data_IF_523992792153
#
_entry.id   IF_523992792153
#
_cell.length_a   1.000
_cell.length_b   1.000
_cell.length_c   1.000
_cell.angle_alpha   90.00
_cell.angle_beta   90.00
_cell.angle_gamma   90.00
#
_symmetry.space_group_name_H-M   'P 1'
#
loop_
_entity.id
_entity.type
_entity.pdbx_description
1 polymer ?
#
# COMPACT_ATOMS: atom_id res chain seq x y z
N UNK A 1 2.90 13.41 8.52
CA UNK A 1 2.69 12.49 10.05
C UNK A 1 2.45 10.96 9.73
N UNK A 2 1.42 10.79 9.48
CA UNK A 2 0.80 9.07 9.65
C UNK A 2 1.41 8.98 8.30
N UNK A 3 1.66 9.24 7.70
CA UNK A 3 2.46 8.41 6.16
C UNK A 3 4.08 8.03 6.64
N UNK A 4 4.89 8.49 7.40
CA UNK A 4 5.75 8.56 8.30
C UNK A 4 5.77 7.76 9.13
N UNK A 5 4.49 7.39 9.95
CA UNK A 5 4.42 6.21 11.24
C UNK A 5 4.07 4.99 10.23
N UNK A 6 3.37 5.29 9.37
CA UNK A 6 3.01 3.84 9.21
C UNK A 6 3.90 3.41 8.29
N UNK A 7 4.79 4.21 7.40
CA UNK A 7 5.99 3.75 6.28
C UNK A 7 6.88 3.27 8.19
N UNK A 8 7.18 3.90 8.75
CA UNK A 8 8.35 3.64 9.51
C UNK A 8 8.03 2.09 10.35
N UNK A 9 6.56 1.65 10.50
CA UNK A 9 6.03 0.69 10.87
C UNK A 9 6.04 -0.46 10.24
N UNK A 10 5.84 0.06 8.74
CA UNK A 10 6.28 -1.43 7.57
C UNK A 10 7.90 -1.60 7.59
N UNK A 11 8.23 -0.43 7.34
CA UNK A 11 10.01 -1.08 7.57
C UNK A 11 10.23 -1.63 8.69
N UNK A 12 10.08 -1.27 10.04
CA UNK A 12 10.14 -2.01 11.64
C UNK A 12 9.66 -3.86 11.58
N UNK A 13 8.77 -3.28 10.48
CA UNK A 13 8.29 -5.00 10.93
C UNK A 13 8.50 -6.33 9.74
N UNK A 14 9.17 -5.51 9.11
CA UNK A 14 9.76 -6.28 7.49
C UNK A 14 11.21 -7.14 7.98
N UNK A 15 11.13 -7.14 9.47
CA UNK A 15 12.24 -8.17 10.58
C UNK A 15 11.80 -8.87 10.76
N UNK A 16 10.39 -9.60 11.16
CA UNK A 16 9.47 -10.41 11.72
C UNK A 16 9.63 -11.31 10.24
N UNK A 17 9.94 -12.45 10.15
CA UNK A 17 10.10 -14.22 9.89
C UNK A 17 8.72 -14.51 9.34
N UNK A 18 7.65 -14.16 9.77
CA UNK A 18 6.01 -14.30 9.34
C UNK A 18 5.44 -13.40 8.05
N UNK A 19 6.18 -13.04 8.19
CA UNK A 19 5.36 -11.21 7.10
C UNK A 19 5.55 -11.91 5.65
N UNK A 20 6.17 -12.74 4.66
CA UNK A 20 6.61 -12.98 3.67
C UNK A 20 5.30 -13.65 2.77
N UNK A 21 4.31 -13.93 3.97
CA UNK A 21 3.14 -14.54 3.33
C UNK A 21 1.47 -13.43 3.11
N UNK A 22 1.85 -12.73 4.15
CA UNK A 22 0.65 -11.83 4.00
C UNK A 22 0.99 -10.22 4.01
N UNK A 23 2.46 -9.87 4.28
CA UNK A 23 2.77 -8.26 3.68
C UNK A 23 3.36 -7.76 2.52
N UNK A 24 4.61 -8.64 2.77
CA UNK A 24 5.41 -7.90 0.68
C UNK A 24 5.08 -7.58 -0.18
N UNK A 25 3.77 -8.37 -0.58
CA UNK A 25 2.68 -8.02 -2.07
C UNK A 25 2.05 -6.99 -1.88
N UNK A 26 1.74 -6.80 -0.38
CA UNK A 26 0.65 -5.49 -0.05
C UNK A 26 1.24 -4.80 0.10
N UNK A 27 2.82 -3.99 0.93
CA UNK A 27 3.28 -3.00 0.95
C UNK A 27 4.22 -2.85 0.22
N UNK A 28 4.55 -3.18 -0.99
CA UNK A 28 4.80 -1.95 -2.10
C UNK A 28 3.80 -1.31 -2.44
N UNK A 29 2.81 -2.11 -2.62
CA UNK A 29 1.52 -1.60 -3.23
C UNK A 29 0.86 -0.58 -2.73
N UNK A 30 1.00 -0.82 -1.04
CA UNK A 30 0.62 0.83 -0.18
C UNK A 30 1.86 1.78 -0.40
N UNK A 31 2.71 1.16 -0.43
CA UNK A 31 3.88 2.29 -0.50
C UNK A 31 3.34 3.13 -1.56
N UNK A 32 3.13 2.21 -2.90
CA UNK A 32 3.17 3.49 -4.27
C UNK A 32 1.68 4.10 -4.08
N UNK A 33 0.69 3.34 -3.29
CA UNK A 33 -0.73 3.95 -3.29
C UNK A 33 -0.33 5.57 -2.23
N UNK A 34 0.61 5.29 -1.16
CA UNK A 34 0.53 6.53 -0.18
C UNK A 34 1.51 7.51 -0.61
N UNK A 35 2.36 7.25 -1.90
CA UNK A 35 3.06 8.63 -2.82
C UNK A 35 2.00 9.15 -3.73
N UNK A 36 1.34 8.49 -4.62
CA UNK A 36 0.56 8.68 -5.26
C UNK A 36 -0.78 8.14 -4.88
N UNK A 37 -1.55 8.75 -4.63
CA UNK A 37 -3.24 8.84 -4.16
C UNK A 37 -3.82 8.25 -5.08
N UNK A 38 -4.18 9.00 -5.85
CA UNK A 38 -4.71 9.11 -7.35
C UNK A 38 -3.83 8.12 -8.56
N UNK A 39 -2.66 7.45 -7.90
CA UNK A 39 -2.40 6.27 -8.95
C UNK A 39 -3.71 5.14 -9.06
N UNK A 40 -3.64 5.25 -10.73
CA UNK A 40 -4.48 3.89 -10.92
C UNK A 40 -4.31 2.52 -10.72
N UNK A 41 -4.66 1.13 -10.63
CA UNK A 41 -4.37 -0.30 -10.74
C UNK A 41 -3.83 -0.70 -11.80
N UNK A 42 -4.15 -0.08 -13.05
CA UNK A 42 -3.10 -0.39 -13.93
C UNK A 42 -1.71 0.41 -13.95
N UNK A 43 -1.78 1.66 -13.92
CA UNK A 43 -0.68 2.00 -13.24
C UNK A 43 0.25 1.56 -12.76
N UNK A 44 -0.03 1.09 -11.56
CA UNK A 44 0.55 0.29 -10.65
C UNK A 44 1.46 -1.02 -11.05
N UNK A 45 0.50 -1.55 -11.84
CA UNK A 45 0.39 -3.10 -12.66
C UNK A 45 1.73 -2.66 -12.72
N UNK A 46 1.98 -1.63 -14.25
CA UNK A 46 2.96 -1.29 -14.81
C UNK A 46 4.28 -1.32 -13.52
N UNK A 47 4.19 -0.48 -12.98
CA UNK A 47 5.25 -0.01 -11.77
C UNK A 47 5.98 -1.19 -10.88
N UNK A 48 4.78 -2.21 -10.44
CA UNK A 48 5.59 -3.08 -10.12
C UNK A 48 5.50 -4.76 -10.90
N UNK A 49 5.49 -4.52 -12.08
CA UNK A 49 5.96 -5.58 -12.93
C UNK A 49 4.98 -6.49 -13.06
N UNK A 50 3.58 -6.41 -12.63
CA UNK A 50 2.22 -7.54 -12.48
C UNK A 50 0.93 -7.18 -13.19
N UNK A 51 0.50 -8.58 -13.52
CA UNK A 51 -0.76 -7.93 -13.83
C UNK A 51 -1.89 -7.01 -13.40
N UNK A 52 -2.52 -6.31 -13.94
CA UNK A 52 -4.03 -5.60 -13.06
C UNK A 52 -4.53 -6.26 -12.60
N UNK A 53 -5.10 -7.12 -12.99
CA UNK A 53 -6.01 -8.74 -11.85
C UNK A 53 -5.29 -9.05 -10.42
N UNK A 54 -3.65 -8.77 -10.76
CA UNK A 54 -2.66 -9.04 -9.75
C UNK A 54 -2.76 -7.94 -8.66
N UNK A 55 -3.31 -6.07 -8.97
CA UNK A 55 -2.98 -5.41 -8.23
C UNK A 55 -4.70 -5.41 -7.36
N UNK A 56 -5.24 -5.30 -8.15
CA UNK A 56 -6.73 -5.80 -8.13
C UNK A 56 -6.97 -6.65 -6.90
N UNK A 57 -6.59 -7.97 -6.77
CA UNK A 57 -6.79 -8.74 -5.46
C UNK A 57 -6.12 -8.28 -4.50
N UNK A 58 -4.63 -7.75 -4.84
CA UNK A 58 -4.10 -6.88 -3.54
C UNK A 58 -4.57 -6.00 -3.03
N UNK A 59 -5.11 -4.80 -3.55
CA UNK A 59 -5.57 -3.81 -3.50
C UNK A 59 -6.82 -4.40 -2.39
N UNK A 60 -8.11 -4.91 -2.97
CA UNK A 60 -9.01 -5.84 -2.06
C UNK A 60 -8.71 -5.94 -0.51
N UNK A 61 -7.21 -7.24 -1.09
CA UNK A 61 -6.62 -7.35 0.54
C UNK A 61 -6.25 -6.39 1.39
N UNK A 62 -5.58 -5.71 0.92
CA UNK A 62 -4.98 -4.25 1.82
C UNK A 62 -6.23 -3.26 2.23
N UNK A 63 -6.94 -3.55 1.74
CA UNK A 63 -8.18 -2.83 2.33
C UNK A 63 -7.67 -0.73 1.98
N UNK A 64 -7.40 -0.78 0.60
CA UNK A 64 -6.84 0.18 0.24
C UNK A 64 -7.81 1.80 -0.05
N UNK A 65 -8.96 1.07 0.02
CA UNK A 65 -10.02 1.92 0.16
C UNK A 65 -10.08 3.03 1.63
N UNK A 66 -9.68 2.68 2.45
CA UNK A 66 -9.78 2.78 4.14
C UNK A 66 -8.57 3.73 4.29
N UNK A 67 -8.01 2.81 3.70
CA UNK A 67 -6.05 3.78 3.55
C UNK A 67 -5.99 5.33 2.89
N UNK A 68 -6.81 5.37 1.95
CA UNK A 68 -7.39 6.32 1.35
C UNK A 68 -7.74 7.25 2.04
N UNK A 69 -8.94 6.94 2.41
CA UNK A 69 -9.65 8.00 3.16
C UNK A 69 -9.24 8.08 4.51
N UNK A 70 -8.74 7.38 5.31
CA UNK A 70 -7.95 8.12 6.17
C UNK A 70 -6.52 8.94 5.81
N UNK A 71 -5.96 8.82 4.96
CA UNK A 71 -4.91 10.22 4.55
C UNK A 71 -5.96 11.08 4.08
N UNK A 72 -6.65 10.94 3.39
CA UNK A 72 -7.81 12.34 3.27
C UNK A 72 -7.93 12.93 4.45
N UNK A 73 -8.76 12.64 5.42
CA UNK A 73 -8.95 13.30 6.48
C UNK A 73 -7.84 13.75 7.19
N UNK A 74 -6.17 12.89 7.41
CA UNK A 74 -5.43 13.90 8.08
C UNK A 74 -4.59 14.30 7.29
N UNK A 75 -5.00 14.77 5.74
CA UNK A 75 -4.69 15.82 5.19
C UNK A 75 -5.22 17.20 5.08
N UNK A 76 -6.45 17.17 5.47
CA UNK A 76 -7.37 18.45 6.07
C UNK A 76 -7.02 18.62 7.00
N UNK A 77 -6.43 18.10 8.40
CA UNK A 77 -6.28 18.83 9.33
C UNK A 77 -4.69 19.24 9.58
#
# INVERSE_FOLDING_TARGET
MLIAVITGDIIASRKLEDQDKWLVPSAELVQVILHKPQITQEEVGKKLGIKQSGVSRRWNRANVHEILEVNRMFQKK
#
